data_IF_196693037400
#
_entry.id   IF_196693037400
#
_cell.length_a   1.000
_cell.length_b   1.000
_cell.length_c   1.000
_cell.angle_alpha   90.00
_cell.angle_beta   90.00
_cell.angle_gamma   90.00
#
_symmetry.space_group_name_H-M   'P 1'
#
loop_
_entity.id
_entity.type
_entity.pdbx_description
1 polymer ?
#
# COMPACT_ATOMS: atom_id res chain seq x y z
N UNK A 1 -13.03 20.28 -12.04
CA UNK A 1 -11.46 19.73 -10.70
C UNK A 1 -11.24 20.97 -9.83
N UNK A 2 -11.40 20.65 -8.12
CA UNK A 2 -11.24 21.17 -7.08
C UNK A 2 -9.83 22.04 -6.95
N UNK A 3 -9.93 23.37 -7.26
CA UNK A 3 -8.20 23.68 -7.40
C UNK A 3 -7.36 23.19 -5.73
N UNK A 4 -5.98 23.63 -5.95
CA UNK A 4 -5.33 22.60 -5.08
C UNK A 4 -5.42 23.48 -3.42
N UNK A 5 -5.84 25.12 -3.81
CA UNK A 5 -6.37 25.93 -2.42
C UNK A 5 -7.17 25.19 -1.81
N UNK A 6 -8.21 24.64 -2.46
CA UNK A 6 -9.24 24.77 -1.80
C UNK A 6 -9.27 23.15 -1.51
N UNK A 7 -7.97 22.10 -0.95
CA UNK A 7 -8.16 21.25 -0.68
C UNK A 7 -7.99 21.02 1.09
N UNK A 8 -7.37 21.84 1.56
CA UNK A 8 -7.86 22.14 3.06
C UNK A 8 -9.18 22.15 3.34
N UNK A 9 -9.13 21.30 4.07
CA UNK A 9 -10.87 21.14 5.01
C UNK A 9 -11.96 20.40 3.99
N UNK A 10 -11.43 19.83 3.01
CA UNK A 10 -12.47 18.65 2.43
C UNK A 10 -13.00 17.81 3.18
N UNK A 11 -14.03 16.98 3.19
CA UNK A 11 -14.38 15.83 3.68
C UNK A 11 -13.58 14.49 2.58
N UNK A 12 -12.95 13.62 3.49
CA UNK A 12 -11.78 12.69 3.85
C UNK A 12 -12.56 12.12 2.32
N UNK A 13 -13.51 11.72 1.74
CA UNK A 13 -13.95 10.81 0.76
C UNK A 13 -14.18 12.27 -0.80
N UNK A 14 -14.11 13.36 -0.81
CA UNK A 14 -14.12 14.27 -1.57
C UNK A 14 -14.03 14.08 -2.85
N UNK A 15 -12.88 13.06 -3.04
CA UNK A 15 -12.14 13.20 -4.28
C UNK A 15 -12.40 11.07 -4.62
N UNK A 16 -13.42 10.92 -4.53
CA UNK A 16 -13.88 9.14 -4.29
C UNK A 16 -13.90 9.42 -5.92
N UNK A 17 -14.82 10.73 -6.41
CA UNK A 17 -15.51 10.37 -8.24
C UNK A 17 -14.98 10.32 -8.91
N UNK A 18 -13.21 11.18 -8.46
CA UNK A 18 -12.16 10.93 -9.50
C UNK A 18 -11.78 9.60 -9.31
N UNK A 19 -11.62 9.01 -8.25
CA UNK A 19 -10.90 7.48 -8.53
C UNK A 19 -11.81 6.84 -9.26
N UNK A 20 -12.92 6.82 -9.28
CA UNK A 20 -14.07 6.11 -9.99
C UNK A 20 -14.25 6.12 -11.58
N UNK A 21 -14.05 7.59 -11.60
CA UNK A 21 -14.07 8.11 -13.01
C UNK A 21 -12.53 7.31 -13.88
N UNK A 22 -11.52 7.08 -13.05
CA UNK A 22 -10.15 6.41 -13.12
C UNK A 22 -10.50 4.76 -13.25
N UNK A 23 -11.03 4.16 -12.52
CA UNK A 23 -11.47 3.14 -12.01
C UNK A 23 -12.55 2.39 -13.71
N UNK A 24 -12.93 3.61 -14.44
CA UNK A 24 -14.46 3.23 -15.28
C UNK A 24 -15.82 2.70 -14.59
N UNK A 25 -16.02 3.30 -13.67
CA UNK A 25 -16.99 2.86 -12.62
C UNK A 25 -17.82 4.13 -12.68
N UNK A 26 -19.04 4.34 -13.43
CA UNK A 26 -20.39 4.81 -13.83
C UNK A 26 -21.54 4.32 -12.85
N UNK A 27 -21.83 3.75 -11.99
CA UNK A 27 -22.85 3.27 -10.94
C UNK A 27 -22.17 4.06 -9.94
N UNK A 28 -23.48 3.59 -8.63
CA UNK A 28 -23.29 4.52 -7.52
C UNK A 28 -21.75 3.71 -6.86
N UNK A 29 -21.47 5.08 -6.18
CA UNK A 29 -19.94 4.35 -5.59
C UNK A 29 -20.55 3.14 -4.40
N UNK A 30 -20.04 2.32 -4.20
CA UNK A 30 -20.01 1.42 -2.53
C UNK A 30 -20.33 2.49 -1.65
N UNK A 31 -20.62 2.16 -0.38
CA UNK A 31 -20.31 2.82 0.93
C UNK A 31 -18.88 2.50 1.06
N UNK A 32 -18.34 3.63 1.67
CA UNK A 32 -16.78 3.47 2.28
C UNK A 32 -17.23 4.20 3.68
N UNK A 33 -16.47 3.58 4.92
CA UNK A 33 -16.33 4.27 5.88
C UNK A 33 -14.93 4.02 6.75
N UNK A 34 -14.50 5.00 7.75
CA UNK A 34 -13.31 4.57 8.15
C UNK A 34 -13.71 4.01 9.37
N UNK A 35 -12.75 3.18 9.86
CA UNK A 35 -13.10 2.30 11.50
C UNK A 35 -12.01 2.52 11.84
N UNK A 36 -12.04 2.25 13.56
CA UNK A 36 -10.66 2.48 14.01
C UNK A 36 -10.73 1.53 14.44
N UNK A 37 -9.67 0.49 15.29
CA UNK A 37 -9.51 -1.04 16.56
C UNK A 37 -7.96 -0.39 17.18
N UNK A 38 -8.16 0.22 18.02
CA UNK A 38 -7.09 0.42 19.39
C UNK A 38 -6.13 1.56 18.82
N UNK A 39 -4.92 1.08 18.20
CA UNK A 39 -4.28 2.24 17.77
C UNK A 39 -4.24 2.18 15.89
N UNK A 40 -4.78 1.34 15.69
CA UNK A 40 -4.86 1.07 13.91
C UNK A 40 -6.60 1.69 13.11
N UNK A 41 -6.09 2.57 12.26
CA UNK A 41 -7.39 2.86 11.53
C UNK A 41 -7.53 2.23 9.94
N UNK A 42 -8.63 1.82 9.52
CA UNK A 42 -9.05 1.47 8.29
C UNK A 42 -9.73 1.78 7.69
N UNK A 43 -9.93 1.79 6.05
CA UNK A 43 -11.47 2.07 5.03
C UNK A 43 -11.89 0.61 4.91
N UNK A 44 -12.93 0.62 5.34
CA UNK A 44 -14.37 -0.51 5.26
C UNK A 44 -15.14 -0.21 4.08
N UNK A 45 -14.82 -0.96 3.06
CA UNK A 45 -15.81 -0.61 1.72
C UNK A 45 -16.85 -1.55 1.42
N UNK A 46 -17.77 -1.68 1.42
CA UNK A 46 -19.04 -1.86 0.91
C UNK A 46 -19.68 -2.39 2.37
N UNK A 47 -21.23 -3.25 2.51
CA UNK A 47 -21.86 -3.48 3.56
C UNK A 47 -21.65 -4.64 4.15
N UNK A 48 -20.86 -5.79 3.12
CA UNK A 48 -20.97 -6.96 3.71
C UNK A 48 -19.40 -7.41 4.53
N UNK A 49 -19.32 -8.37 4.86
CA UNK A 49 -18.09 -8.70 5.15
C UNK A 49 -17.03 -8.48 4.28
N UNK A 50 -15.65 -7.70 4.52
CA UNK A 50 -14.56 -7.79 3.60
C UNK A 50 -14.16 -9.14 2.91
N UNK A 51 -13.72 -9.51 1.39
CA UNK A 51 -13.62 -10.18 0.55
C UNK A 51 -11.70 -10.02 0.75
N UNK A 52 -11.40 -8.76 0.85
CA UNK A 52 -10.16 -8.84 0.21
C UNK A 52 -9.99 -7.68 1.49
N UNK A 53 -8.13 -7.88 1.73
CA UNK A 53 -7.85 -7.02 2.78
C UNK A 53 -6.06 -6.34 1.85
N UNK A 54 -6.38 -4.99 2.30
CA UNK A 54 -5.24 -4.39 1.39
C UNK A 54 -4.08 -3.73 2.25
N UNK A 55 -3.25 -3.87 1.93
CA UNK A 55 -1.92 -3.32 3.04
C UNK A 55 -0.86 -2.39 2.46
N UNK A 56 -0.88 -1.48 2.28
CA UNK A 56 -0.45 -0.05 1.62
C UNK A 56 1.51 -0.14 2.06
N UNK A 57 2.15 0.29 0.82
CA UNK A 57 3.67 0.94 0.89
C UNK A 57 3.98 1.65 1.87
N UNK A 58 5.39 1.82 2.48
CA UNK A 58 5.91 2.40 3.03
C UNK A 58 5.77 4.18 2.57
N UNK A 59 5.45 5.27 3.61
CA UNK A 59 5.14 6.66 3.00
C UNK A 59 3.44 6.78 2.24
N UNK A 60 2.62 5.54 2.43
CA UNK A 60 1.46 5.75 1.86
C UNK A 60 0.27 5.26 2.87
N UNK A 61 -1.59 5.09 2.68
CA UNK A 61 -2.10 4.97 3.39
C UNK A 61 -3.03 4.22 2.73
N UNK A 62 -4.39 3.94 3.46
CA UNK A 62 -5.35 3.12 3.16
C UNK A 62 -5.73 3.60 1.26
N UNK A 63 -5.87 4.96 1.27
CA UNK A 63 -6.59 5.52 -0.06
C UNK A 63 -5.60 5.40 -0.97
N UNK A 64 -4.30 4.82 -1.09
CA UNK A 64 -3.62 4.48 -2.44
C UNK A 64 -4.29 2.79 -2.96
N UNK A 65 -5.23 2.44 -2.33
CA UNK A 65 -5.85 1.38 -2.57
C UNK A 65 -7.38 1.73 -3.31
N UNK A 66 -7.91 3.03 -2.91
CA UNK A 66 -9.15 3.35 -3.59
C UNK A 66 -9.87 2.97 -5.08
N UNK A 67 -8.81 3.30 -6.11
CA UNK A 67 -8.86 2.89 -7.30
C UNK A 67 -8.98 1.56 -7.59
N UNK A 68 -7.94 0.62 -7.01
CA UNK A 68 -8.45 -0.86 -7.36
C UNK A 68 -9.42 -1.23 -6.60
N UNK A 69 -9.86 -0.70 -5.36
CA UNK A 69 -11.03 -0.98 -4.61
C UNK A 69 -11.89 -0.72 -5.75
N UNK A 70 -12.39 0.22 -5.95
CA UNK A 70 -13.55 0.50 -7.08
C UNK A 70 -13.33 0.11 -7.96
N UNK A 71 -13.06 -0.12 -8.96
CA UNK A 71 -12.11 -1.32 -9.84
C UNK A 71 -12.88 -2.52 -9.69
N UNK A 72 -12.22 -2.72 -8.73
CA UNK A 72 -12.55 -4.42 -8.17
C UNK A 72 -13.79 -4.91 -7.51
N UNK A 73 -14.97 -4.09 -7.34
CA UNK A 73 -16.24 -3.91 -7.39
C UNK A 73 -16.77 -5.05 -5.97
N UNK A 74 -15.58 -5.74 -5.00
CA UNK A 74 -15.70 -6.28 -3.95
C UNK A 74 -15.50 -5.21 -2.62
N UNK A 75 -16.46 -6.14 -1.65
CA UNK A 75 -16.17 -5.70 -0.36
C UNK A 75 -15.13 -5.97 0.47
N UNK A 76 -14.34 -4.77 0.85
CA UNK A 76 -12.52 -4.81 1.04
C UNK A 76 -12.51 -4.23 2.34
N UNK A 77 -11.72 -4.62 3.09
CA UNK A 77 -10.99 -3.65 4.29
C UNK A 77 -9.65 -3.40 3.45
N UNK A 78 -8.88 -1.56 3.52
CA UNK A 78 -8.15 -1.12 3.47
C UNK A 78 -7.47 -0.88 4.98
N UNK A 79 -6.32 -1.14 5.06
CA UNK A 79 -6.05 -0.93 6.80
C UNK A 79 -4.54 0.14 6.44
N UNK A 80 -4.65 1.13 7.30
CA UNK A 80 -3.52 2.05 7.25
C UNK A 80 -2.31 1.54 8.01
N UNK A 81 -1.06 0.98 7.83
CA UNK A 81 0.02 0.69 9.15
C UNK A 81 0.02 1.58 9.86
N UNK A 82 0.93 0.53 10.74
CA UNK A 82 1.54 1.77 11.77
C UNK A 82 2.43 2.81 11.67
N UNK A 83 2.03 4.29 12.14
CA UNK A 83 3.07 5.18 11.86
C UNK A 83 2.35 5.80 10.38
N UNK A 84 1.42 5.66 9.73
CA UNK A 84 0.82 5.90 8.48
C UNK A 84 -0.50 5.91 8.16
N UNK A 85 -1.36 7.19 7.49
CA UNK A 85 -2.57 7.89 7.51
C UNK A 85 -3.19 8.19 8.81
N UNK A 86 -4.01 7.58 9.31
CA UNK A 86 -4.57 7.64 10.67
C UNK A 86 -4.61 6.83 11.60
N UNK A 87 -3.57 5.78 11.59
CA UNK A 87 -2.96 4.85 12.63
C UNK A 87 -2.40 5.74 13.27
N UNK A 88 -1.88 5.30 14.77
CA UNK A 88 -1.48 6.12 15.33
C UNK A 88 -0.20 5.47 15.44
N UNK A 89 0.89 6.42 15.70
CA UNK A 89 2.80 6.74 15.73
C UNK A 89 2.95 5.91 16.80
N UNK A 90 4.23 5.04 16.51
CA UNK A 90 5.30 4.53 18.15
C UNK A 90 6.07 4.89 18.06
N UNK A 91 6.15 5.19 19.71
CA UNK A 91 7.19 5.99 20.34
C UNK A 91 8.54 5.60 20.14
N UNK A 92 8.65 4.10 19.18
CA UNK A 92 9.90 3.41 19.23
C UNK A 92 10.77 3.96 17.54
N UNK A 93 9.20 4.44 16.99
CA UNK A 93 9.38 4.36 15.51
C UNK A 93 9.91 3.14 14.74
N UNK A 94 9.70 2.60 15.01
CA UNK A 94 9.77 0.81 14.66
C UNK A 94 8.78 0.60 13.78
N UNK A 95 8.53 0.22 11.97
CA UNK A 95 7.30 -0.03 11.67
C UNK A 95 7.97 -1.37 10.51
N UNK A 96 8.54 -2.05 10.96
CA UNK A 96 9.25 -3.02 10.35
C UNK A 96 7.73 -4.08 10.32
N UNK A 97 7.90 -4.80 9.33
CA UNK A 97 7.04 -5.96 8.77
C UNK A 97 6.09 -7.11 10.35
N UNK A 98 7.43 -7.24 11.08
CA UNK A 98 6.76 -7.97 12.06
C UNK A 98 6.35 -7.22 12.81
N UNK A 99 6.30 -5.75 13.38
CA UNK A 99 5.51 -5.15 14.13
C UNK A 99 4.13 -4.90 13.49
N UNK A 100 4.64 -4.97 12.05
CA UNK A 100 2.89 -4.20 11.61
C UNK A 100 2.57 -5.69 11.43
N UNK A 101 2.77 -6.86 11.06
CA UNK A 101 1.91 -7.71 11.44
C UNK A 101 0.94 -8.05 12.42
N UNK A 102 1.96 -8.16 13.63
CA UNK A 102 1.25 -8.33 15.11
C UNK A 102 0.17 -7.22 15.52
N UNK A 103 0.54 -5.87 14.28
CA UNK A 103 -0.72 -5.14 14.91
C UNK A 103 -1.93 -4.90 14.20
N UNK A 104 -1.73 -5.30 12.96
CA UNK A 104 -2.84 -5.38 12.27
C UNK A 104 -3.85 -6.63 12.19
N UNK A 105 -3.05 -8.14 12.56
CA UNK A 105 -4.19 -9.46 12.93
C UNK A 105 -5.12 -9.32 13.62
N UNK A 106 -4.87 -8.56 14.77
CA UNK A 106 -6.27 -8.41 15.53
C UNK A 106 -7.26 -7.81 14.87
N UNK A 107 -6.74 -6.65 14.36
CA UNK A 107 -7.82 -5.96 13.16
C UNK A 107 -8.58 -6.44 12.19
N UNK A 108 -8.04 -7.47 11.35
CA UNK A 108 -8.19 -8.48 10.17
C UNK A 108 -9.15 -9.73 10.78
N UNK A 109 -8.87 -10.14 12.26
CA UNK A 109 -9.18 -10.58 13.14
C UNK A 109 -10.92 -11.25 13.35
N UNK A 110 -11.29 -9.36 13.88
CA UNK A 110 -12.16 -8.82 14.30
C UNK A 110 -13.05 -8.55 12.80
N UNK A 111 -12.62 -7.31 11.69
CA UNK A 111 -12.76 -6.86 10.80
C UNK A 111 -13.19 -7.71 9.87
N UNK A 112 -12.34 -8.82 9.15
CA UNK A 112 -12.32 -9.45 7.94
C UNK A 112 -11.67 -10.55 8.35
N UNK A 113 -12.46 -11.70 9.02
CA UNK A 113 -11.83 -12.96 9.75
C UNK A 113 -12.10 -14.24 8.39
N UNK A 114 -12.74 -13.96 7.22
CA UNK A 114 -13.15 -14.79 5.89
C UNK A 114 -12.34 -14.26 4.95
N UNK A 115 -11.55 -12.91 4.89
CA UNK A 115 -11.29 -12.51 3.51
C UNK A 115 -10.33 -13.79 2.75
N UNK A 116 -10.82 -13.52 1.95
CA UNK A 116 -10.35 -14.62 0.38
C UNK A 116 -9.05 -14.33 -0.08
N UNK A 117 -8.70 -13.14 0.41
CA UNK A 117 -7.00 -12.72 -0.55
C UNK A 117 -6.42 -11.48 0.55
N UNK A 118 -5.70 -11.28 0.52
CA UNK A 118 -4.73 -10.59 1.05
C UNK A 118 -3.87 -9.70 -0.05
N UNK A 119 -3.60 -8.52 -0.40
CA UNK A 119 -2.89 -7.76 -0.98
C UNK A 119 -1.63 -6.69 -0.52
N UNK A 120 -0.86 -7.14 -0.68
CA UNK A 120 -0.05 -6.22 0.21
C UNK A 120 1.35 -5.41 -0.75
N UNK A 121 1.32 -4.20 -0.63
CA UNK A 121 2.40 -3.51 -1.30
C UNK A 121 3.42 -3.16 -1.08
N UNK A 122 5.23 -3.69 -1.28
CA UNK A 122 6.11 -3.09 -0.55
C UNK A 122 6.36 -3.47 0.87
N UNK A 123 6.35 -2.78 1.50
CA UNK A 123 6.26 -2.50 3.36
C UNK A 123 4.82 -3.42 3.39
N UNK A 124 4.07 -3.40 2.86
CA UNK A 124 2.13 -3.93 3.11
C UNK A 124 2.47 -5.43 2.95
N UNK A 125 3.20 -5.68 1.65
CA UNK A 125 4.06 -7.51 1.31
C UNK A 125 4.59 -7.42 1.88
N UNK A 126 5.20 -7.07 2.39
CA UNK A 126 6.42 -7.66 3.48
C UNK A 126 5.32 -8.02 4.96
N UNK A 127 4.89 -7.22 5.28
CA UNK A 127 3.51 -7.74 6.31
C UNK A 127 2.81 -8.37 5.88
N UNK A 128 2.06 -8.47 4.78
CA UNK A 128 1.28 -9.84 4.64
C UNK A 128 2.26 -10.98 4.61
N UNK A 129 3.06 -11.11 4.18
CA UNK A 129 4.16 -12.04 4.22
C UNK A 129 3.98 -12.55 5.55
N UNK A 130 4.58 -11.87 6.32
CA UNK A 130 4.73 -12.70 7.87
C UNK A 130 3.92 -12.83 8.58
N UNK A 131 2.68 -11.96 8.00
CA UNK A 131 1.09 -12.40 8.66
C UNK A 131 0.60 -13.82 8.57
N UNK A 132 1.07 -14.34 7.07
CA UNK A 132 0.31 -15.59 6.62
C UNK A 132 1.90 -16.57 7.02
N UNK A 133 2.91 -16.57 7.63
CA UNK A 133 3.68 -17.10 8.77
C UNK A 133 2.90 -17.23 9.86
N UNK A 134 2.52 -16.35 10.28
CA UNK A 134 2.85 -16.15 11.96
C UNK A 134 1.42 -16.35 12.61
N UNK A 135 0.32 -16.33 11.48
CA UNK A 135 -1.16 -15.97 11.86
C UNK A 135 -1.95 -16.85 10.45
N UNK A 136 -1.37 -17.85 9.98
CA UNK A 136 -1.96 -18.34 8.57
C UNK A 136 -3.46 -18.59 8.22
N UNK A 137 -4.20 -18.43 9.44
CA UNK A 137 -5.69 -18.61 9.41
C UNK A 137 -6.26 -17.16 8.88
N UNK A 138 -5.51 -16.36 8.98
CA UNK A 138 -6.13 -15.01 8.10
C UNK A 138 -5.67 -14.82 6.61
N UNK A 139 -4.78 -15.73 6.41
CA UNK A 139 -3.90 -14.98 4.72
C UNK A 139 -4.66 -16.81 4.40
N UNK A 140 -5.49 -16.85 3.54
CA UNK A 140 -5.99 -17.93 2.47
C UNK A 140 -4.96 -17.88 0.94
N UNK A 141 -4.46 -16.49 0.56
CA UNK A 141 -3.97 -16.43 -0.56
C UNK A 141 -4.00 -15.34 -0.12
N UNK A 142 -2.14 -15.25 -1.32
CA UNK A 142 -1.83 -13.78 -0.98
C UNK A 142 -1.40 -12.63 -2.28
N UNK A 143 -1.09 -11.84 -2.49
CA UNK A 143 -0.65 -10.84 -3.70
C UNK A 143 0.01 -9.83 -3.19
N UNK A 144 1.33 -10.39 -3.36
CA UNK A 144 2.72 -9.56 -3.13
C UNK A 144 3.05 -8.52 -4.03
N UNK A 145 3.35 -7.11 -4.14
CA UNK A 145 3.09 -6.37 -4.81
C UNK A 145 4.48 -5.62 -5.15
N UNK A 146 5.71 -5.66 -5.67
CA UNK A 146 6.78 -4.84 -5.82
C UNK A 146 7.96 -5.02 -4.62
N UNK A 147 8.04 -6.55 -4.39
CA UNK A 147 8.34 -6.53 -2.86
C UNK A 147 8.85 -8.24 -2.73
N UNK A 148 9.92 -8.58 -2.46
CA UNK A 148 10.69 -9.52 -1.76
C UNK A 148 11.66 -9.43 -0.40
N UNK A 149 11.73 -10.49 0.28
CA UNK A 149 12.62 -10.18 1.12
C UNK A 149 14.03 -9.31 1.29
N UNK A 150 14.41 -9.57 -0.34
CA UNK A 150 15.47 -9.00 -0.94
C UNK A 150 15.45 -7.41 -0.54
N UNK A 151 14.38 -6.87 -0.42
CA UNK A 151 14.17 -5.11 -0.80
C UNK A 151 15.02 -4.45 0.07
N UNK A 152 15.40 -4.29 1.17
CA UNK A 152 16.50 -3.61 2.28
C UNK A 152 17.53 -3.22 1.57
N UNK A 153 18.61 -4.59 0.84
CA UNK A 153 19.97 -4.69 0.49
C UNK A 153 19.41 -3.61 -0.93
N UNK A 154 18.37 -4.26 -1.55
CA UNK A 154 17.69 -3.22 -3.19
C UNK A 154 17.65 -2.17 -2.47
N UNK A 155 16.77 -1.51 -1.42
CA UNK A 155 17.16 -0.43 -1.38
C UNK A 155 18.43 0.70 -1.19
N UNK A 156 18.93 -0.23 -0.43
CA UNK A 156 20.81 0.71 0.24
C UNK A 156 21.12 0.68 -1.40
N UNK A 157 21.09 -0.25 -2.65
CA UNK A 157 21.72 0.09 -3.95
C UNK A 157 21.15 1.32 -4.85
N UNK A 158 19.76 1.74 -4.46
CA UNK A 158 19.04 2.49 -5.14
C UNK A 158 19.76 4.05 -5.21
N UNK A 159 19.84 4.81 -6.40
CA UNK A 159 19.64 5.99 -6.45
C UNK A 159 18.30 6.79 -5.94
N UNK A 160 18.30 8.02 -5.23
CA UNK A 160 17.07 8.90 -5.35
C UNK A 160 15.74 8.78 -6.37
N UNK A 161 16.75 8.80 -8.12
CA UNK A 161 15.35 8.58 -8.84
C UNK A 161 14.87 7.17 -9.42
N UNK A 162 15.80 6.18 -8.83
CA UNK A 162 14.95 4.68 -8.90
C UNK A 162 14.11 4.54 -7.70
N UNK A 163 14.54 5.26 -6.88
CA UNK A 163 13.55 4.64 -5.20
C UNK A 163 12.19 5.82 -5.75
N UNK A 164 12.22 6.72 -6.84
CA UNK A 164 10.85 6.96 -7.31
C UNK A 164 9.92 7.88 -5.66
N UNK A 165 9.11 7.92 -5.41
CA UNK A 165 7.59 8.01 -4.62
C UNK A 165 8.79 7.71 -3.48
N UNK A 166 9.12 6.86 -3.08
CA UNK A 166 10.09 6.19 -1.58
C UNK A 166 11.19 7.18 -1.59
N UNK A 167 11.65 7.79 -2.06
CA UNK A 167 12.86 9.10 -1.76
C UNK A 167 12.31 10.01 -0.94
N UNK A 168 10.76 10.32 -0.78
CA UNK A 168 10.20 11.18 -0.60
C UNK A 168 10.03 10.96 1.08
N UNK A 169 10.11 9.41 1.87
CA UNK A 169 9.83 9.30 3.21
C UNK A 169 11.44 9.48 3.77
N UNK A 170 12.08 10.16 3.26
CA UNK A 170 13.40 10.27 3.65
C UNK A 170 13.63 11.86 3.16
N UNK A 171 12.64 12.24 3.09
CA UNK A 171 12.63 13.86 2.44
C UNK A 171 12.33 15.07 3.34
N UNK A 172 12.03 15.62 2.55
CA UNK A 172 11.27 17.08 3.52
C UNK A 172 10.17 16.84 4.37
N UNK A 173 9.90 17.33 5.64
CA UNK A 173 8.89 16.84 6.23
C UNK A 173 8.03 18.40 6.43
N UNK A 174 7.92 19.43 5.98
CA UNK A 174 7.41 20.63 6.35
C UNK A 174 7.48 21.50 4.86
N UNK A 175 6.33 21.87 4.42
CA UNK A 175 6.03 22.45 3.39
C UNK A 175 5.25 23.87 3.51
N UNK A 176 5.80 24.56 2.82
CA UNK A 176 4.56 26.22 3.20
C UNK A 176 3.42 25.96 1.94
N UNK A 177 3.20 24.94 1.69
CA UNK A 177 1.56 24.69 0.75
C UNK A 177 1.45 23.23 0.26
N UNK A 178 0.11 22.96 0.13
CA UNK A 178 -0.12 21.69 -0.70
C UNK A 178 0.74 21.41 -1.91
N UNK A 179 0.55 22.61 -2.74
CA UNK A 179 0.99 22.79 -3.91
C UNK A 179 2.39 22.53 -4.03
N UNK A 180 3.52 22.50 -2.63
CA UNK A 180 4.60 22.50 -3.14
C UNK A 180 5.21 20.79 -2.35
N UNK A 181 4.26 20.44 -1.85
CA UNK A 181 3.95 18.85 -1.48
C UNK A 181 3.77 18.52 -3.20
N UNK A 182 2.51 18.42 -3.35
CA UNK A 182 2.63 18.22 -4.63
C UNK A 182 3.46 18.35 -5.82
N UNK A 183 4.23 19.26 -5.94
CA UNK A 183 5.34 19.48 -6.72
C UNK A 183 6.82 18.39 -7.13
N UNK A 184 6.93 18.05 -5.48
CA UNK A 184 7.86 17.35 -5.38
C UNK A 184 7.82 15.98 -5.04
N UNK A 185 6.50 15.47 -5.16
CA UNK A 185 6.05 14.19 -5.16
C UNK A 185 5.52 14.31 -7.22
N UNK A 186 5.26 15.39 -7.83
CA UNK A 186 5.29 14.97 -9.45
C UNK A 186 6.92 14.83 -9.98
N UNK A 187 7.67 15.82 -9.23
CA UNK A 187 9.10 15.98 -9.71
C UNK A 187 9.69 14.41 -9.15
N UNK A 188 9.06 13.47 -8.30
CA UNK A 188 9.53 12.04 -8.09
C UNK A 188 9.15 10.72 -8.93
N UNK A 189 7.67 11.64 -9.39
CA UNK A 189 6.94 10.22 -10.32
C UNK A 189 6.40 11.23 -11.50
N UNK A 190 7.12 11.58 -12.62
CA UNK A 190 6.98 11.98 -13.60
C UNK A 190 6.40 11.96 -14.94
N UNK A 191 6.39 10.83 -14.75
CA UNK A 191 5.52 9.06 -15.29
C UNK A 191 4.07 9.42 -15.25
N UNK A 192 3.30 9.58 -14.45
CA UNK A 192 1.95 9.19 -13.51
C UNK A 192 1.23 10.81 -13.89
N UNK A 193 -0.18 10.48 -13.85
CA UNK A 193 -1.20 11.27 -14.23
C UNK A 193 -1.07 12.15 -12.87
N UNK A 194 -0.66 13.61 -13.22
CA UNK A 194 -0.78 14.39 -12.11
C UNK A 194 -2.15 14.58 -11.20
N UNK A 195 -3.24 14.07 -11.76
CA UNK A 195 -4.24 14.16 -10.52
C UNK A 195 -4.13 13.15 -9.91
N UNK A 196 -4.04 12.12 -10.42
CA UNK A 196 -3.50 10.92 -9.29
C UNK A 196 -2.80 10.99 -8.20
N UNK A 197 -1.37 11.39 -8.67
CA UNK A 197 -0.27 12.07 -7.28
C UNK A 197 -1.23 13.10 -6.48
N UNK A 198 -2.05 14.14 -7.22
CA UNK A 198 -2.48 14.94 -6.21
C UNK A 198 -3.27 14.55 -5.18
N UNK A 199 -4.35 13.51 -5.52
CA UNK A 199 -5.05 12.75 -4.77
C UNK A 199 -4.49 12.08 -3.70
N UNK A 200 -3.37 11.11 -3.92
CA UNK A 200 -2.14 10.27 -3.05
C UNK A 200 -2.08 11.72 -2.02
N UNK A 201 -1.20 12.93 -2.54
CA UNK A 201 -0.91 14.04 -1.84
C UNK A 201 -1.90 14.33 -0.56
N UNK A 202 -2.94 14.67 -1.52
CA UNK A 202 -4.10 14.70 -0.19
C UNK A 202 -4.60 14.09 0.81
N UNK A 203 -4.83 12.74 0.29
CA UNK A 203 -5.26 11.77 1.48
C UNK A 203 -3.49 11.09 2.87
N UNK A 204 -2.25 12.06 2.11
CA UNK A 204 -1.40 11.34 2.77
C UNK A 204 -1.06 12.98 3.63
N UNK A 205 -1.26 14.16 3.18
CA UNK A 205 -0.57 15.21 3.96
C UNK A 205 -1.89 15.49 5.15
N UNK A 206 -1.10 16.65 5.45
CA UNK A 206 -2.34 16.97 6.92
C UNK A 206 -1.57 19.09 6.92
N UNK A 207 -2.51 19.91 7.04
CA UNK A 207 -2.12 21.35 7.65
C UNK A 207 -2.07 21.08 9.03
N UNK A 208 -1.04 21.70 9.20
CA UNK A 208 -0.56 22.22 10.31
C UNK A 208 -1.11 23.49 11.27
N UNK A 209 -1.44 24.10 12.52
CA UNK A 209 -1.80 24.96 12.81
C UNK A 209 -1.71 26.39 12.04
N UNK A 210 -0.22 26.22 12.25
CA UNK A 210 0.32 27.34 11.80
C UNK A 210 0.46 27.57 10.67
N UNK A 211 0.13 26.94 9.22
CA UNK A 211 -0.58 26.91 8.43
C UNK A 211 0.18 26.04 7.27
N UNK A 212 1.24 25.91 7.57
CA UNK A 212 1.93 25.02 7.11
C UNK A 212 1.70 23.59 6.84
N UNK A 213 2.49 22.64 5.75
CA UNK A 213 1.67 21.58 5.55
C UNK A 213 2.66 20.15 5.84
N UNK A 214 2.37 18.85 5.96
CA UNK A 214 3.32 18.00 6.27
C UNK A 214 2.32 16.57 6.24
N UNK A 215 3.59 15.38 5.98
CA UNK A 215 3.10 14.02 6.19
C UNK A 215 2.51 13.82 6.68
N UNK A 216 1.42 12.94 6.82
CA UNK A 216 0.81 11.96 7.66
C UNK A 216 1.40 10.54 8.11
N UNK A 217 2.88 10.53 7.50
CA UNK A 217 3.50 9.41 7.67
C UNK A 217 4.49 9.82 9.00
N UNK A 218 5.04 8.88 10.02
CA UNK A 218 6.14 8.87 10.70
C UNK A 218 7.53 8.92 9.65
N UNK A 219 8.19 9.24 10.72
CA UNK A 219 9.73 8.95 9.81
C UNK A 219 10.47 7.51 10.41
N UNK A 220 10.46 6.67 10.01
CA UNK A 220 11.15 5.30 10.11
C UNK A 220 12.49 5.58 10.62
N UNK A 221 12.61 5.04 12.27
CA UNK A 221 13.98 4.83 12.55
C UNK A 221 14.93 3.72 11.67
N UNK A 222 15.68 3.54 11.66
CA UNK A 222 16.43 2.67 11.42
C UNK A 222 16.44 1.26 12.56
N UNK A 223 15.51 0.22 12.56
CA UNK A 223 15.14 -0.59 13.44
C UNK A 223 15.57 -2.06 12.75
N UNK A 224 15.26 -3.07 13.70
CA UNK A 224 16.29 -4.48 13.23
C UNK A 224 14.44 -5.36 12.22
N UNK A 225 13.63 -4.30 12.48
CA UNK A 225 12.18 -4.91 11.68
C UNK A 225 12.36 -5.60 10.39
N UNK A 226 13.33 -5.50 9.53
CA UNK A 226 13.55 -5.74 8.75
C UNK A 226 14.28 -7.62 8.35
N UNK A 227 15.09 -7.43 9.71
CA UNK A 227 15.98 -8.71 9.34
C UNK A 227 15.63 -10.07 9.91
N UNK A 228 15.65 -11.02 8.87
CA UNK A 228 15.34 -11.99 8.82
C UNK A 228 14.48 -12.64 8.01
N UNK A 229 13.88 -11.11 7.54
CA UNK A 229 12.87 -12.01 6.34
C UNK A 229 12.72 -13.28 5.57
N UNK A 230 13.91 -13.51 5.40
CA UNK A 230 14.65 -14.78 4.19
C UNK A 230 14.12 -16.02 4.64
N UNK A 231 14.39 -16.15 6.71
CA UNK A 231 13.90 -16.82 7.21
C UNK A 231 12.19 -17.94 7.39
N UNK A 232 11.72 -16.68 7.56
CA UNK A 232 10.12 -16.78 7.30
C UNK A 232 9.54 -17.55 6.06
N UNK A 233 10.54 -17.16 4.31
CA UNK A 233 10.13 -17.49 3.53
C UNK A 233 9.36 -19.65 2.73
N UNK A 234 10.77 -20.18 3.90
CA UNK A 234 10.29 -21.44 3.65
C UNK A 234 9.11 -22.07 4.34
N UNK A 235 8.20 -21.06 5.30
CA UNK A 235 6.99 -21.81 6.11
C UNK A 235 5.93 -20.65 5.71
N UNK A 236 6.29 -19.88 4.31
CA UNK A 236 4.59 -19.34 3.54
C UNK A 236 4.29 -20.93 2.52
N UNK A 237 3.57 -20.96 3.31
CA UNK A 237 2.83 -22.13 2.75
C UNK A 237 1.36 -21.82 1.87
N UNK A 238 1.14 -20.73 2.03
CA UNK A 238 -0.37 -19.98 1.53
C UNK A 238 -0.03 -19.73 -0.15
N UNK A 239 -0.68 -19.93 -1.11
CA UNK A 239 -0.73 -19.36 -2.35
C UNK A 239 -0.66 -18.34 -2.84
N UNK A 240 0.95 -18.19 -3.30
CA UNK A 240 1.38 -16.40 -3.34
C UNK A 240 1.90 -16.67 -4.68
N UNK A 241 1.20 -15.20 -5.43
CA UNK A 241 1.20 -14.39 -6.54
C UNK A 241 2.32 -13.36 -6.11
N UNK A 242 3.41 -13.23 -6.86
CA UNK A 242 4.23 -12.08 -7.20
C UNK A 242 3.98 -11.22 -8.38
N UNK A 243 3.26 -9.71 -7.81
CA UNK A 243 3.15 -9.07 -8.95
C UNK A 243 4.42 -7.77 -8.78
N UNK A 244 5.18 -7.76 -9.98
CA UNK A 244 5.88 -6.77 -10.41
C UNK A 244 6.22 -5.34 -11.24
N UNK A 245 6.64 -4.39 -10.94
CA UNK A 245 6.44 -3.28 -12.07
C UNK A 245 8.01 -3.63 -13.01
N UNK A 246 6.88 -3.45 -14.41
CA UNK A 246 8.04 -4.29 -15.50
C UNK A 246 9.72 -2.96 -15.45
N UNK A 247 9.65 -1.74 -14.64
CA UNK A 247 10.64 -0.60 -14.72
C UNK A 247 10.66 -0.21 -13.38
N UNK A 248 10.77 -1.35 -12.20
CA UNK A 248 10.88 -1.48 -11.14
C UNK A 248 12.13 -1.46 -10.49
N UNK A 249 12.86 -1.39 -10.10
CA UNK A 249 14.30 -1.68 -9.51
C UNK A 249 14.53 -2.21 -8.09
N UNK A 250 12.98 -2.32 -7.53
CA UNK A 250 12.60 -3.07 -6.53
C UNK A 250 12.76 -4.52 -6.67
N UNK A 251 12.37 -5.29 -7.47
CA UNK A 251 12.46 -6.18 -7.51
C UNK A 251 12.77 -7.04 -9.08
N UNK A 252 13.81 -7.61 -9.36
CA UNK A 252 14.51 -8.33 -10.26
C UNK A 252 14.35 -9.75 -10.74
N UNK A 253 14.59 -10.26 -11.28
CA UNK A 253 14.30 -11.72 -12.00
C UNK A 253 15.44 -12.72 -11.20
N UNK A 254 16.42 -12.36 -10.41
CA UNK A 254 16.84 -13.25 -9.97
C UNK A 254 16.16 -13.33 -8.31
N UNK A 255 15.70 -12.14 -7.92
CA UNK A 255 15.31 -12.19 -6.62
C UNK A 255 13.63 -12.99 -6.89
N UNK A 256 12.86 -12.46 -7.66
CA UNK A 256 11.58 -13.01 -8.46
C UNK A 256 11.69 -14.82 -8.03
N UNK A 257 12.77 -15.24 -8.86
CA UNK A 257 13.72 -16.74 -9.35
C UNK A 257 13.95 -17.10 -7.24
N UNK A 258 14.56 -16.67 -6.34
CA UNK A 258 14.87 -17.04 -5.16
C UNK A 258 13.80 -17.21 -4.53
N UNK A 259 13.11 -16.22 -4.42
CA UNK A 259 11.84 -16.44 -3.42
C UNK A 259 10.52 -17.29 -4.40
N UNK A 260 10.79 -17.86 -5.64
CA UNK A 260 9.77 -18.94 -6.19
C UNK A 260 10.21 -19.99 -5.51
N UNK A 261 11.17 -20.33 -5.37
CA UNK A 261 11.83 -21.52 -5.05
C UNK A 261 12.36 -21.97 -3.58
N UNK A 262 12.35 -20.77 -2.94
CA UNK A 262 12.33 -20.74 -1.83
C UNK A 262 10.79 -21.04 -0.88
N UNK A 263 9.87 -20.56 -1.18
CA UNK A 263 8.06 -20.38 -0.80
C UNK A 263 7.27 -21.33 -1.71
N UNK A 264 7.48 -22.08 -0.68
CA UNK A 264 6.79 -23.19 -0.95
C UNK A 264 4.78 -22.67 -1.43
N UNK A 265 4.18 -21.97 -0.83
CA UNK A 265 3.13 -21.70 -1.44
C UNK A 265 2.79 -20.96 -2.81
N UNK A 266 4.56 -20.42 -3.30
CA UNK A 266 4.43 -19.58 -4.90
C UNK A 266 3.71 -20.00 -5.72
N UNK A 267 3.35 -19.05 -6.52
CA UNK A 267 2.06 -19.75 -7.88
C UNK A 267 2.80 -19.00 -9.03
N UNK A 268 3.42 -17.90 -8.99
CA UNK A 268 3.72 -17.50 -9.92
C UNK A 268 4.13 -16.05 -10.01
N UNK A 269 5.30 -15.58 -10.70
CA UNK A 269 5.62 -13.99 -10.91
C UNK A 269 4.85 -13.34 -12.38
N UNK A 270 4.30 -12.22 -12.33
CA UNK A 270 3.40 -11.32 -12.98
C UNK A 270 3.77 -9.94 -13.46
N UNK A 271 4.59 -9.52 -14.49
CA UNK A 271 5.72 -8.57 -14.45
C UNK A 271 4.21 -7.72 -15.45
N UNK A 272 3.97 -6.68 -14.71
CA UNK A 272 2.85 -5.47 -14.71
C UNK A 272 3.64 -4.13 -16.38
N UNK A 273 3.53 -4.35 -17.03
CA UNK A 273 4.26 -3.24 -18.17
C UNK A 273 3.74 -2.16 -17.91
N UNK A 274 4.53 -1.14 -18.00
CA UNK A 274 4.69 0.39 -17.86
C UNK A 274 4.13 0.96 -16.59
N UNK A 275 4.36 0.17 -15.41
CA UNK A 275 4.61 0.26 -14.46
C UNK A 275 6.35 0.33 -13.55
N UNK A 276 6.30 0.97 -12.52
CA UNK A 276 7.49 1.09 -11.43
C UNK A 276 7.01 0.28 -9.74
N UNK A 277 7.67 0.80 -9.70
CA UNK A 277 7.24 0.73 -7.58
C UNK A 277 6.10 0.77 -7.33
N UNK A 278 5.77 1.80 -7.44
CA UNK A 278 3.40 1.96 -6.89
C UNK A 278 2.76 0.83 -7.88
N UNK A 279 2.51 -0.22 -8.76
CA UNK A 279 1.35 -1.36 -9.78
C UNK A 279 0.55 -0.89 -9.54
N UNK A 280 0.01 -0.27 -7.86
CA UNK A 280 -1.52 0.11 -8.10
C UNK A 280 -1.49 1.53 -8.47
N UNK A 281 -0.67 2.58 -8.66
CA UNK A 281 -0.65 3.59 -8.86
C UNK A 281 -0.57 3.89 -10.17
N UNK A 282 0.54 3.18 -10.85
CA UNK A 282 0.63 3.37 -12.56
C UNK A 282 -0.09 2.64 -12.99
N UNK A 283 -0.22 1.06 -12.34
CA UNK A 283 -1.78 0.53 -13.48
C UNK A 283 -2.16 -0.02 -13.02
N UNK A 284 -3.30 0.47 -12.30
CA UNK A 284 -4.62 0.29 -11.37
C UNK A 284 -5.32 -0.72 -12.25
N UNK A 285 -5.95 -0.73 -13.14
CA UNK A 285 -6.66 -1.61 -14.36
C UNK A 285 -5.93 -2.40 -14.05
N UNK A 286 -4.97 -2.86 -14.85
CA UNK A 286 -4.19 -4.27 -14.82
C UNK A 286 -3.72 -4.88 -13.83
N UNK A 287 -3.66 -4.21 -12.58
CA UNK A 287 -3.98 -4.83 -11.47
C UNK A 287 -5.31 -5.71 -11.19
N UNK A 288 -6.14 -4.85 -11.04
CA UNK A 288 -7.45 -5.36 -10.91
C UNK A 288 -7.67 -6.98 -11.79
N UNK A 289 -7.54 -6.66 -13.11
CA UNK A 289 -7.69 -8.04 -13.57
C UNK A 289 -6.58 -9.20 -13.06
N UNK A 290 -5.44 -8.83 -12.94
CA UNK A 290 -4.94 -9.49 -11.94
C UNK A 290 -5.68 -10.18 -10.73
N UNK A 291 -5.73 -9.64 -10.08
CA UNK A 291 -6.54 -9.83 -8.77
C UNK A 291 -7.92 -10.36 -8.81
N UNK A 292 -8.67 -10.16 -9.85
CA UNK A 292 -10.06 -10.98 -10.15
C UNK A 292 -9.60 -12.37 -10.93
N UNK A 293 -7.97 -12.57 -11.70
CA UNK A 293 -7.91 -13.48 -12.09
C UNK A 293 -7.50 -14.70 -10.93
N UNK A 294 -6.62 -14.33 -9.59
CA UNK A 294 -6.34 -14.64 -8.54
C UNK A 294 -7.61 -15.21 -7.57
N UNK A 295 -9.25 -14.37 -6.97
CA UNK A 295 -9.94 -14.76 -6.65
C UNK A 295 -10.62 -15.58 -7.36
N UNK A 296 -10.31 -15.92 -9.39
CA UNK A 296 -11.26 -16.98 -9.19
C UNK A 296 -10.53 -18.74 -9.42
N UNK A 297 -9.49 -18.61 -9.10
CA UNK A 297 -8.26 -19.86 -8.97
C UNK A 297 -8.89 -20.65 -7.75
#
# INVERSE_FOLDING_TARGET
MIADDALAGLDEFALLSENAAQAGVSSALPSVVRVERGPISALRWGSDSARVIFLHGGGQNAHTWDTVILGLGLPALAIDLPGHGRSAWREDGDYGPKLNAEAVAPVIEELAPDAQLVVGMSLGGLTAMRLAVTTPALVRELVMIDVTPSAPERHEQMTQTQMGLVSLVQGDREFQSFAAMLDVTVAAAPHRDRNSLRRGVFHNSKQLDDGTWTWRYDTFRKGDGFEGLWDDVPALVAPTTLVRGANSFFVNDDDALEFGRTAPGFQQAIVVRDSGHSVQGDQPLALVEILRSVLKG
#
